data_IF_620707672686
#
_entry.id   IF_620707672686
#
_cell.length_a   1.000
_cell.length_b   1.000
_cell.length_c   1.000
_cell.angle_alpha   90.00
_cell.angle_beta   90.00
_cell.angle_gamma   90.00
#
_symmetry.space_group_name_H-M   'P 1'
#
loop_
_entity.id
_entity.type
_entity.pdbx_description
1 polymer ?
#
# COMPACT_ATOMS: atom_id res chain seq x y z
N UNK A 1 13.04 -33.88 -35.94
CA UNK A 1 12.87 -33.25 -34.33
C UNK A 1 13.68 -32.10 -33.93
N UNK A 2 13.69 -31.02 -33.49
CA UNK A 2 14.98 -30.51 -32.83
C UNK A 2 14.20 -30.85 -31.52
N UNK A 3 14.60 -31.46 -30.43
CA UNK A 3 14.11 -31.82 -29.32
C UNK A 3 15.21 -30.87 -28.38
N UNK A 4 14.35 -30.12 -27.40
CA UNK A 4 15.15 -29.21 -26.16
C UNK A 4 16.04 -30.34 -25.08
N UNK A 5 15.52 -31.53 -24.67
CA UNK A 5 16.26 -32.54 -23.91
C UNK A 5 15.42 -32.01 -22.61
N UNK A 6 14.32 -31.20 -22.35
CA UNK A 6 13.97 -30.80 -21.47
C UNK A 6 12.98 -31.96 -21.25
N UNK A 7 12.68 -32.97 -20.23
CA UNK A 7 11.25 -34.66 -20.16
C UNK A 7 10.29 -33.59 -20.05
N UNK A 8 10.23 -32.61 -19.66
CA UNK A 8 8.76 -32.16 -19.29
C UNK A 8 7.91 -31.39 -20.66
N UNK A 9 9.29 -31.22 -21.50
CA UNK A 9 8.83 -30.65 -22.79
C UNK A 9 8.41 -31.58 -23.93
N UNK A 10 8.39 -32.77 -23.68
CA UNK A 10 8.52 -34.12 -24.85
C UNK A 10 6.98 -34.32 -25.69
N UNK A 11 6.12 -33.58 -24.96
CA UNK A 11 4.71 -33.63 -25.20
C UNK A 11 4.04 -32.61 -25.94
N UNK A 12 4.87 -31.73 -25.32
CA UNK A 12 4.87 -29.98 -26.16
C UNK A 12 5.18 -30.26 -27.24
N UNK A 13 6.51 -30.75 -27.51
CA UNK A 13 7.12 -30.55 -28.73
C UNK A 13 6.40 -31.74 -29.98
N UNK A 14 5.77 -32.60 -29.20
CA UNK A 14 5.54 -33.18 -30.20
C UNK A 14 4.24 -32.96 -30.95
N UNK A 15 3.21 -32.01 -30.08
CA UNK A 15 2.16 -31.64 -30.82
C UNK A 15 2.50 -30.60 -31.05
N UNK A 16 3.20 -29.39 -31.07
CA UNK A 16 3.65 -28.50 -32.29
C UNK A 16 4.55 -28.96 -33.59
N UNK A 17 5.20 -30.35 -33.87
CA UNK A 17 5.57 -31.10 -34.33
C UNK A 17 4.10 -31.60 -35.49
N UNK A 18 3.55 -32.37 -34.71
CA UNK A 18 2.29 -32.72 -35.41
C UNK A 18 1.20 -31.34 -36.00
N UNK A 19 0.98 -30.54 -35.63
CA UNK A 19 0.90 -29.46 -36.10
C UNK A 19 1.47 -29.04 -37.04
N UNK A 20 2.32 -28.41 -37.22
CA UNK A 20 3.59 -28.33 -38.34
C UNK A 20 3.25 -29.60 -39.74
N UNK A 21 3.06 -30.19 -39.61
CA UNK A 21 2.67 -31.39 -40.67
C UNK A 21 1.46 -31.53 -41.39
N UNK A 22 0.28 -30.98 -40.32
CA UNK A 22 -0.96 -31.30 -40.64
C UNK A 22 -1.34 -29.86 -41.77
N UNK A 23 -1.71 -28.32 -40.63
CA UNK A 23 -1.72 -27.66 -41.39
C UNK A 23 -1.56 -25.91 -40.77
N UNK A 24 -0.68 -25.23 -41.90
CA UNK A 24 0.34 -23.62 -41.66
C UNK A 24 -0.42 -22.99 -40.92
N UNK A 25 -1.63 -22.75 -40.81
CA UNK A 25 -2.55 -22.09 -40.11
C UNK A 25 -2.44 -21.73 -38.75
N UNK A 26 -2.77 -23.38 -38.44
CA UNK A 26 -2.43 -23.81 -36.79
C UNK A 26 -1.31 -23.94 -36.95
N UNK A 27 -0.03 -24.02 -36.84
CA UNK A 27 0.87 -23.87 -36.93
C UNK A 27 1.39 -22.74 -36.54
N UNK A 28 1.06 -21.56 -37.35
CA UNK A 28 1.39 -19.89 -37.17
C UNK A 28 0.44 -19.63 -35.90
N UNK A 29 -0.16 -19.89 -35.71
CA UNK A 29 -1.12 -19.35 -34.52
C UNK A 29 -0.45 -20.11 -33.58
N UNK A 30 -0.23 -21.24 -33.04
CA UNK A 30 0.69 -21.68 -31.98
C UNK A 30 2.13 -20.90 -31.93
N UNK A 31 3.10 -20.36 -32.79
CA UNK A 31 4.10 -19.77 -33.03
C UNK A 31 3.86 -18.54 -32.67
N UNK A 32 3.04 -18.26 -33.09
CA UNK A 32 2.30 -16.82 -32.13
C UNK A 32 2.22 -16.42 -30.66
N UNK A 33 1.43 -17.47 -30.71
CA UNK A 33 1.25 -17.73 -29.21
C UNK A 33 2.21 -18.09 -27.87
N UNK A 34 3.39 -19.05 -28.47
CA UNK A 34 4.58 -19.27 -27.87
C UNK A 34 5.55 -17.59 -27.92
N UNK A 35 5.11 -16.64 -29.14
CA UNK A 35 5.95 -15.64 -29.22
C UNK A 35 5.53 -14.76 -28.16
N UNK A 36 4.23 -14.61 -28.39
CA UNK A 36 3.45 -13.64 -27.45
C UNK A 36 4.12 -14.28 -25.49
N UNK A 37 4.05 -15.43 -25.41
CA UNK A 37 4.17 -15.62 -23.96
C UNK A 37 5.78 -15.88 -23.35
N UNK A 38 6.71 -15.94 -24.46
CA UNK A 38 8.38 -15.68 -24.85
C UNK A 38 8.56 -14.37 -24.77
N UNK A 39 7.70 -13.14 -24.87
CA UNK A 39 8.56 -12.40 -25.66
C UNK A 39 9.30 -11.60 -24.77
N UNK A 40 8.95 -11.79 -23.80
CA UNK A 40 9.35 -10.97 -22.19
C UNK A 40 10.97 -11.24 -22.18
N UNK A 41 11.66 -12.76 -22.68
CA UNK A 41 12.69 -13.27 -22.84
C UNK A 41 13.64 -12.51 -24.11
N UNK A 42 12.80 -11.93 -24.50
CA UNK A 42 13.85 -10.90 -25.82
C UNK A 42 14.44 -10.09 -25.45
N UNK A 43 14.24 -9.35 -24.04
CA UNK A 43 14.89 -8.58 -23.43
C UNK A 43 16.25 -9.31 -22.89
N UNK A 44 17.67 -8.23 -23.04
CA UNK A 44 18.55 -8.98 -22.36
C UNK A 44 19.26 -9.21 -21.47
N UNK A 45 18.29 -7.83 -20.50
CA UNK A 45 18.68 -7.50 -19.16
C UNK A 45 17.94 -8.66 -18.50
N UNK A 46 16.62 -8.64 -18.57
CA UNK A 46 15.83 -9.80 -18.03
C UNK A 46 16.77 -11.70 -18.47
N UNK A 47 17.10 -11.91 -19.66
CA UNK A 47 17.37 -13.11 -19.64
C UNK A 47 18.72 -13.96 -19.32
N UNK A 48 19.61 -12.47 -19.08
CA UNK A 48 20.90 -12.24 -18.27
C UNK A 48 20.77 -12.66 -17.02
N UNK A 49 19.36 -12.25 -16.37
CA UNK A 49 19.16 -11.92 -14.62
C UNK A 49 18.64 -13.11 -14.22
N UNK A 50 18.22 -13.96 -15.51
CA UNK A 50 17.41 -15.61 -15.70
C UNK A 50 18.46 -16.40 -16.38
N UNK A 51 19.69 -16.35 -16.44
CA UNK A 51 20.66 -17.06 -16.86
C UNK A 51 21.34 -17.92 -15.84
N UNK A 52 21.85 -19.07 -15.84
CA UNK A 52 22.22 -19.94 -14.26
C UNK A 52 24.09 -19.35 -14.84
N UNK A 53 24.34 -20.14 -14.19
CA UNK A 53 24.11 -20.64 -12.83
C UNK A 53 23.34 -20.27 -11.82
N UNK A 54 22.51 -20.48 -10.89
CA UNK A 54 21.51 -20.12 -9.87
C UNK A 54 22.00 -20.68 -8.79
N UNK A 55 21.93 -20.34 -7.68
CA UNK A 55 22.62 -20.50 -6.73
C UNK A 55 20.91 -19.56 -5.56
N UNK A 56 20.33 -19.86 -5.94
CA UNK A 56 18.84 -19.55 -5.22
C UNK A 56 17.17 -20.18 -5.62
N UNK A 57 16.47 -20.71 -5.08
CA UNK A 57 15.21 -21.15 -5.67
C UNK A 57 14.26 -20.67 -5.31
N UNK A 58 13.19 -20.79 -5.19
CA UNK A 58 11.97 -20.10 -4.92
C UNK A 58 11.52 -21.06 -3.60
N UNK A 59 12.01 -22.07 -3.11
CA UNK A 59 12.01 -23.07 -2.58
C UNK A 59 12.67 -22.40 -1.14
N UNK A 60 13.73 -21.83 -1.29
CA UNK A 60 14.68 -21.35 -0.12
C UNK A 60 13.81 -20.09 0.50
N UNK A 61 12.71 -19.96 -0.17
CA UNK A 61 11.98 -18.69 0.91
C UNK A 61 11.50 -18.94 2.01
N UNK A 62 11.26 -20.86 1.74
CA UNK A 62 10.52 -21.38 2.69
C UNK A 62 11.15 -22.32 3.81
N UNK A 63 12.59 -22.31 3.52
CA UNK A 63 13.53 -22.52 4.88
C UNK A 63 13.44 -21.98 6.19
N UNK A 64 14.13 -22.89 6.83
CA UNK A 64 14.03 -21.89 8.14
C UNK A 64 15.93 -21.82 9.26
N UNK A 65 16.70 -22.44 8.45
CA UNK A 65 18.07 -22.40 8.78
C UNK A 65 18.30 -20.76 7.95
N UNK A 66 18.20 -19.99 7.10
CA UNK A 66 18.49 -19.48 6.68
C UNK A 66 16.91 -18.05 6.33
N UNK A 67 17.42 -16.85 6.51
CA UNK A 67 16.05 -15.99 6.05
C UNK A 67 16.85 -15.37 4.98
N UNK A 68 16.06 -15.69 3.81
CA UNK A 68 15.63 -15.09 2.61
C UNK A 68 15.13 -13.76 2.27
N UNK A 69 16.01 -12.83 1.54
CA UNK A 69 14.96 -11.96 1.23
C UNK A 69 15.22 -11.45 -0.39
N UNK A 70 13.96 -11.46 -1.16
CA UNK A 70 13.98 -11.50 -2.79
C UNK A 70 13.17 -10.52 -2.94
N UNK A 71 14.17 -9.72 -4.37
CA UNK A 71 13.90 -8.64 -4.53
C UNK A 71 13.87 -8.68 -6.13
N UNK A 72 12.58 -8.15 -6.98
CA UNK A 72 12.52 -8.30 -8.06
C UNK A 72 12.32 -6.77 -8.42
N UNK A 73 13.56 -6.08 -8.85
CA UNK A 73 13.95 -4.64 -9.03
C UNK A 73 13.39 -4.74 -10.84
N UNK A 74 12.38 -4.45 -11.34
CA UNK A 74 12.18 -4.41 -13.09
C UNK A 74 12.19 -2.64 -13.09
N UNK A 75 13.21 -2.22 -14.37
CA UNK A 75 12.94 -0.78 -14.70
C UNK A 75 11.55 -0.55 -14.89
N UNK A 76 11.13 0.89 -14.59
CA UNK A 76 9.96 1.12 -15.19
C UNK A 76 9.33 0.83 -15.87
N UNK A 77 10.05 1.11 -17.23
CA UNK A 77 9.56 1.03 -18.98
C UNK A 77 9.33 -0.29 -18.82
N UNK A 78 9.86 -1.59 -18.33
CA UNK A 78 9.60 -2.62 -18.68
C UNK A 78 8.74 -3.54 -17.66
N UNK A 79 8.36 -3.36 -16.84
CA UNK A 79 7.22 -3.69 -15.81
C UNK A 79 6.09 -4.32 -16.69
N UNK A 80 5.51 -3.77 -17.80
CA UNK A 80 4.32 -4.70 -18.59
C UNK A 80 4.94 -5.64 -19.23
N UNK A 81 6.12 -5.56 -20.37
CA UNK A 81 7.00 -6.51 -20.82
C UNK A 81 7.20 -7.68 -20.07
N UNK A 82 8.01 -7.01 -19.07
CA UNK A 82 8.36 -8.12 -18.37
C UNK A 82 7.01 -8.78 -17.10
N UNK A 83 6.16 -8.53 -17.39
CA UNK A 83 4.22 -8.99 -16.45
C UNK A 83 4.39 -10.31 -16.63
N UNK A 84 4.74 -11.19 -17.89
CA UNK A 84 4.29 -12.72 -17.38
C UNK A 84 5.15 -13.58 -16.62
N UNK A 85 6.89 -13.22 -16.52
CA UNK A 85 8.02 -13.47 -15.45
C UNK A 85 7.10 -13.16 -14.13
N UNK A 86 7.46 -11.69 -14.53
CA UNK A 86 7.01 -11.26 -12.69
C UNK A 86 5.93 -12.08 -12.31
N UNK A 87 4.61 -12.11 -12.91
CA UNK A 87 3.43 -13.23 -12.69
C UNK A 87 3.90 -14.49 -12.51
N UNK A 88 4.73 -15.24 -13.16
CA UNK A 88 4.97 -16.29 -12.96
C UNK A 88 6.10 -16.65 -11.55
N UNK A 89 6.69 -15.82 -11.52
CA UNK A 89 7.97 -16.04 -9.69
C UNK A 89 6.72 -15.60 -9.10
N UNK A 90 6.08 -14.83 -8.83
CA UNK A 90 4.64 -14.40 -7.65
C UNK A 90 4.17 -15.67 -7.48
N UNK A 91 3.64 -16.40 -8.26
CA UNK A 91 2.67 -17.47 -8.85
C UNK A 91 3.69 -18.61 -8.23
N UNK A 92 4.80 -18.95 -8.66
CA UNK A 92 5.79 -20.15 -7.65
C UNK A 92 5.67 -19.37 -6.75
N UNK A 93 6.15 -18.45 -6.24
CA UNK A 93 6.65 -18.69 -4.84
C UNK A 93 5.33 -18.45 -4.09
N UNK A 94 4.17 -18.31 -3.98
CA UNK A 94 2.85 -18.67 -3.58
C UNK A 94 2.23 -19.97 -3.34
N UNK A 95 2.95 -20.29 -4.79
CA UNK A 95 2.63 -22.10 -4.61
C UNK A 95 3.12 -23.24 -3.63
N UNK A 96 4.96 -22.20 -3.82
CA UNK A 96 5.62 -23.44 -2.90
C UNK A 96 5.42 -22.63 -1.48
N UNK A 97 5.21 -21.81 -1.20
CA UNK A 97 4.71 -21.60 0.21
C UNK A 97 3.17 -22.16 0.66
N UNK A 98 2.28 -22.39 -0.14
CA UNK A 98 1.06 -23.10 0.14
C UNK A 98 1.43 -24.56 0.49
N UNK A 99 2.41 -25.00 -0.17
CA UNK A 99 2.90 -26.54 -0.09
C UNK A 99 3.24 -26.71 1.81
N UNK A 100 4.33 -25.66 1.63
CA UNK A 100 4.72 -25.87 3.04
C UNK A 100 4.19 -24.70 4.35
N UNK A 101 3.04 -25.03 4.61
CA UNK A 101 2.53 -24.25 6.07
C UNK A 101 3.32 -23.71 7.24
N UNK A 102 3.94 -24.56 7.17
CA UNK A 102 4.82 -24.78 8.66
C UNK A 102 6.29 -23.64 8.12
N UNK A 103 6.20 -23.16 6.82
CA UNK A 103 7.12 -22.35 6.95
C UNK A 103 7.29 -20.96 7.24
N UNK A 104 8.50 -20.45 7.57
CA UNK A 104 8.00 -19.24 8.03
C UNK A 104 7.28 -18.08 7.14
N UNK A 105 6.40 -16.66 7.77
CA UNK A 105 5.75 -16.39 7.08
C UNK A 105 6.17 -15.47 6.83
N UNK A 106 5.65 -14.78 5.20
CA UNK A 106 6.24 -13.62 4.43
C UNK A 106 5.60 -12.96 4.56
N UNK A 107 6.70 -11.35 4.51
CA UNK A 107 6.18 -10.13 3.78
C UNK A 107 6.21 -9.97 2.45
N UNK A 108 5.09 -9.26 1.88
CA UNK A 108 5.36 -9.07 0.11
C UNK A 108 4.75 -8.37 -0.03
N UNK A 109 5.93 -7.19 -0.07
CA UNK A 109 5.93 -5.71 -0.56
C UNK A 109 5.61 -5.80 -2.18
N UNK A 110 4.22 -5.28 -2.72
CA UNK A 110 3.76 -5.55 -4.31
C UNK A 110 3.96 -3.74 -4.26
N UNK A 111 4.77 -2.87 -5.16
CA UNK A 111 5.17 -1.61 -5.63
C UNK A 111 3.86 -1.91 -6.79
N UNK A 112 3.51 -0.31 -7.16
CA UNK A 112 2.59 -0.27 -8.16
C UNK A 112 1.92 -1.62 -8.76
N UNK A 113 1.08 -2.77 -7.72
CA UNK A 113 0.60 -3.67 -8.49
C UNK A 113 -0.21 -3.87 -9.34
N UNK A 114 -1.20 -2.19 -9.98
CA UNK A 114 -2.19 -2.18 -10.60
C UNK A 114 -1.49 -2.00 -12.12
N UNK A 115 0.13 -2.02 -12.16
CA UNK A 115 0.71 -2.46 -13.61
C UNK A 115 0.86 -3.95 -14.40
N UNK A 116 0.68 -4.68 -13.20
CA UNK A 116 0.13 -6.68 -13.10
C UNK A 116 -0.87 -6.72 -13.83
N UNK A 117 -1.64 -6.06 -14.70
CA UNK A 117 -2.91 -6.34 -15.13
C UNK A 117 -3.33 -7.73 -15.49
N UNK A 118 -4.44 -7.33 -14.55
CA UNK A 118 -5.18 -9.11 -15.26
C UNK A 118 -4.92 -9.88 -14.04
N UNK A 119 -3.40 -9.78 -13.10
CA UNK A 119 -3.20 -10.93 -12.09
C UNK A 119 -4.01 -10.68 -11.00
N UNK A 120 -4.95 -11.47 -10.97
CA UNK A 120 -6.29 -11.76 -9.52
C UNK A 120 -5.68 -12.63 -8.35
N UNK A 121 -4.63 -12.91 -8.57
CA UNK A 121 -3.66 -13.53 -7.97
C UNK A 121 -3.10 -12.08 -6.76
N UNK A 122 -3.22 -11.52 -7.04
CA UNK A 122 -2.83 -10.21 -5.95
C UNK A 122 -3.97 -9.55 -4.94
N UNK A 123 -5.20 -10.05 -5.47
CA UNK A 123 -6.39 -9.82 -4.67
C UNK A 123 -6.73 -11.20 -4.09
N UNK A 124 -6.37 -12.27 -4.79
CA UNK A 124 -6.17 -13.32 -3.81
C UNK A 124 -5.08 -13.71 -2.71
N UNK A 125 -4.14 -12.95 -2.44
CA UNK A 125 -3.00 -13.27 -1.27
C UNK A 125 -3.58 -12.38 -0.23
N UNK A 126 -4.75 -11.08 -0.55
CA UNK A 126 -5.48 -10.72 0.52
C UNK A 126 -7.05 -11.54 1.02
N UNK A 127 -7.32 -12.06 0.46
CA UNK A 127 -8.28 -13.30 0.79
C UNK A 127 -7.99 -14.36 1.26
N UNK A 128 -6.80 -15.20 0.66
CA UNK A 128 -7.03 -16.78 1.30
C UNK A 128 -5.07 -16.81 1.37
N UNK A 129 -3.93 -15.36 1.16
CA UNK A 129 -3.42 -15.78 1.26
C UNK A 129 -2.52 -15.38 3.40
N UNK A 130 -3.15 -15.02 3.88
CA UNK A 130 -3.13 -15.04 5.51
C UNK A 130 -3.13 -16.34 5.69
N UNK A 131 -3.70 -17.46 4.95
CA UNK A 131 -3.97 -18.62 5.61
C UNK A 131 -2.70 -19.84 5.38
N UNK A 132 -1.95 -19.09 4.72
CA UNK A 132 -0.78 -19.98 4.02
C UNK A 132 0.50 -19.15 5.21
N UNK A 133 0.40 -18.13 5.47
CA UNK A 133 1.21 -17.06 6.29
C UNK A 133 2.20 -16.11 5.33
N UNK A 134 1.37 -15.63 4.28
CA UNK A 134 1.61 -14.56 3.19
C UNK A 134 1.05 -13.21 3.75
N UNK A 135 1.72 -12.36 3.63
CA UNK A 135 1.42 -11.06 4.44
C UNK A 135 1.64 -9.89 3.33
N UNK A 136 0.42 -9.54 2.55
CA UNK A 136 1.11 -8.76 1.63
C UNK A 136 0.69 -7.09 1.73
N UNK A 137 1.52 -6.17 1.54
CA UNK A 137 1.46 -4.86 1.53
C UNK A 137 1.10 -4.04 -0.26
N UNK A 138 0.57 -4.00 -0.68
CA UNK A 138 0.52 -3.62 -1.53
C UNK A 138 0.58 -1.87 -1.59
N UNK A 139 0.34 -1.82 -2.95
CA UNK A 139 0.71 0.10 -3.11
C UNK A 139 0.11 0.34 -4.40
N UNK A 140 -0.98 1.07 -4.61
CA UNK A 140 -1.63 1.13 -5.51
C UNK A 140 -1.80 3.32 -5.77
N UNK A 141 -1.60 3.83 -6.59
CA UNK A 141 -1.51 5.12 -7.08
C UNK A 141 -2.60 5.75 -6.82
N UNK A 142 -4.13 4.57 -7.24
CA UNK A 142 -5.17 5.03 -7.23
C UNK A 142 -6.22 4.22 -7.11
N UNK A 143 -7.73 3.75 -6.74
CA UNK A 143 -8.48 3.17 -6.77
C UNK A 143 -8.54 2.08 -8.14
N UNK A 144 -8.48 3.11 -8.97
CA UNK A 144 -8.69 2.33 -10.71
C UNK A 144 -7.90 1.46 -11.24
N UNK A 145 -6.50 1.68 -10.70
CA UNK A 145 -5.50 0.87 -10.43
C UNK A 145 -6.04 -0.82 -10.31
N UNK A 146 -6.31 -0.52 -8.75
CA UNK A 146 -6.60 -1.76 -8.25
C UNK A 146 -7.50 -2.46 -8.96
N UNK A 147 -8.31 -1.77 -9.57
CA UNK A 147 -9.73 -2.06 -10.43
C UNK A 147 -9.18 -2.68 -11.74
N UNK A 148 -7.82 -2.74 -12.36
CA UNK A 148 -6.92 -3.17 -13.85
C UNK A 148 -6.53 -4.72 -13.07
N UNK A 149 -6.61 -4.79 -11.67
CA UNK A 149 -6.52 -6.32 -11.20
C UNK A 149 -7.30 -7.43 -11.81
N UNK A 150 -8.75 -7.17 -11.43
CA UNK A 150 -9.73 -7.64 -11.43
C UNK A 150 -11.17 -7.07 -11.34
N UNK A 151 -12.46 -7.24 -11.81
CA UNK A 151 -13.67 -6.77 -11.70
C UNK A 151 -13.76 -6.73 -9.95
N UNK A 152 -14.51 -5.46 -9.55
CA UNK A 152 -13.99 -4.69 -8.51
C UNK A 152 -12.86 -5.14 -7.36
N UNK A 153 -11.71 -5.21 -8.07
CA UNK A 153 -10.65 -5.64 -7.34
C UNK A 153 -10.64 -4.97 -5.61
N UNK A 154 -10.60 -3.39 -5.91
CA UNK A 154 -10.30 -2.47 -5.22
C UNK A 154 -11.13 -2.67 -4.12
N UNK A 155 -12.49 -2.61 -4.20
CA UNK A 155 -13.67 -3.26 -2.99
C UNK A 155 -12.71 -4.81 -2.26
N UNK A 156 -12.85 -5.59 -3.42
CA UNK A 156 -12.00 -6.98 -2.38
C UNK A 156 -11.00 -6.75 -1.58
N UNK A 157 -9.89 -6.19 -2.20
CA UNK A 157 -8.62 -5.75 -1.72
C UNK A 157 -9.05 -5.02 -0.60
N UNK A 158 -10.06 -3.86 -0.22
CA UNK A 158 -10.05 -3.37 0.91
C UNK A 158 -11.32 -3.31 2.28
N UNK A 159 -11.67 -4.82 1.81
CA UNK A 159 -12.73 -5.50 2.50
C UNK A 159 -11.83 -6.23 2.99
N UNK A 160 -10.99 -7.22 2.93
CA UNK A 160 -9.93 -8.26 3.59
C UNK A 160 -8.32 -8.06 3.94
N UNK A 161 -8.02 -6.70 3.66
CA UNK A 161 -6.73 -6.02 4.51
C UNK A 161 -7.24 -5.74 5.58
N UNK A 162 -6.69 -5.92 6.33
CA UNK A 162 -6.63 -5.74 8.13
C UNK A 162 -5.91 -4.02 8.24
N UNK A 163 -5.67 -3.60 7.44
CA UNK A 163 -4.54 -2.13 7.51
C UNK A 163 -5.04 -1.41 6.29
N UNK A 164 -5.31 -0.34 6.25
CA UNK A 164 -5.66 0.80 4.95
C UNK A 164 -5.21 1.75 5.23
N UNK A 165 -4.00 2.39 4.57
CA UNK A 165 -3.16 3.30 4.51
C UNK A 165 -3.40 4.58 3.04
N UNK A 166 -3.93 5.69 3.25
CA UNK A 166 -4.06 6.49 2.56
C UNK A 166 -3.07 7.85 2.57
N UNK A 167 -2.63 8.53 1.12
CA UNK A 167 -2.20 9.38 0.83
C UNK A 167 -2.37 10.40 0.24
N UNK A 168 -2.26 11.41 0.80
CA UNK A 168 -2.37 13.02 -0.38
C UNK A 168 -3.54 12.51 -1.03
N UNK A 169 -4.95 12.34 -1.02
CA UNK A 169 -6.03 11.99 -1.05
C UNK A 169 -6.39 12.96 -2.19
N UNK A 170 -6.45 13.22 -3.40
CA UNK A 170 -6.98 14.21 -4.64
C UNK A 170 -8.24 13.61 -4.95
N UNK A 171 -9.10 12.27 -5.32
CA UNK A 171 -9.89 12.53 -5.80
C UNK A 171 -11.21 12.18 -4.85
N UNK A 172 -12.46 12.74 -5.70
CA UNK A 172 -13.57 12.72 -4.62
C UNK A 172 -14.31 11.45 -4.10
N UNK A 173 -13.76 10.37 -4.95
CA UNK A 173 -14.21 9.06 -4.15
C UNK A 173 -13.18 8.32 -3.53
N UNK A 174 -12.54 8.36 -3.48
CA UNK A 174 -11.31 8.04 -2.20
C UNK A 174 -11.99 9.26 -1.01
N UNK A 175 -12.18 10.05 -1.47
CA UNK A 175 -11.81 11.22 0.26
C UNK A 175 -13.55 11.06 0.57
N UNK A 176 -14.57 10.99 0.17
CA UNK A 176 -15.72 10.14 0.22
C UNK A 176 -15.80 9.09 1.13
N UNK A 177 -14.72 8.05 0.71
CA UNK A 177 -14.42 6.61 1.68
C UNK A 177 -13.81 7.10 2.83
N UNK A 178 -12.93 7.32 3.05
CA UNK A 178 -11.83 8.31 4.04
C UNK A 178 -12.64 8.92 5.26
N UNK A 179 -13.42 9.49 4.38
CA UNK A 179 -14.41 10.34 5.42
C UNK A 179 -15.52 9.75 6.34
N UNK A 180 -16.24 8.51 5.53
CA UNK A 180 -16.84 7.20 6.07
C UNK A 180 -16.22 5.83 6.71
N UNK A 181 -14.96 6.12 7.00
CA UNK A 181 -14.05 5.55 7.63
C UNK A 181 -13.86 5.66 8.51
N UNK A 182 -13.18 7.12 8.65
CA UNK A 182 -13.19 8.20 9.76
C UNK A 182 -14.30 8.10 10.48
N UNK A 183 -15.69 8.32 10.03
CA UNK A 183 -16.75 8.07 10.90
C UNK A 183 -17.59 9.64 11.51
N UNK A 184 -18.15 9.88 12.65
CA UNK A 184 -18.34 10.67 12.50
C UNK A 184 -18.80 11.02 14.26
N UNK A 185 -19.00 12.64 14.43
CA UNK A 185 -18.85 12.70 16.13
C UNK A 185 -20.47 13.63 16.35
N UNK A 186 -20.69 13.75 17.37
CA UNK A 186 -21.80 14.38 17.53
C UNK A 186 -21.42 15.27 18.62
N UNK A 187 -21.08 16.91 17.89
CA UNK A 187 -21.27 18.47 18.46
C UNK A 187 -22.59 18.86 19.12
N UNK A 188 -22.20 19.00 20.46
CA UNK A 188 -23.27 19.68 21.09
C UNK A 188 -22.81 21.20 20.38
N UNK A 189 -24.03 21.72 19.86
CA UNK A 189 -24.24 23.75 19.46
C UNK A 189 -25.15 24.20 20.91
N UNK A 190 -24.66 25.29 21.46
CA UNK A 190 -25.28 26.32 22.13
C UNK A 190 -25.89 27.21 21.04
N UNK A 191 -27.21 27.62 21.00
CA UNK A 191 -27.90 28.41 20.02
C UNK A 191 -27.83 29.88 20.48
N UNK A 192 -27.04 30.74 20.22
CA UNK A 192 -26.96 32.19 20.75
C UNK A 192 -28.04 32.89 20.72
N UNK A 193 -29.01 33.04 19.33
CA UNK A 193 -30.30 33.58 19.56
C UNK A 193 -31.60 33.08 19.94
N UNK A 194 -31.32 31.56 20.46
CA UNK A 194 -32.50 30.91 21.22
C UNK A 194 -32.02 31.20 22.74
N UNK A 195 -30.83 31.22 23.32
CA UNK A 195 -30.59 31.61 23.98
C UNK A 195 -31.27 33.16 24.54
N UNK A 196 -30.79 34.29 23.55
CA UNK A 196 -31.08 35.76 23.40
C UNK A 196 -32.84 35.63 23.31
N UNK A 197 -33.33 35.04 22.66
CA UNK A 197 -35.11 35.41 22.87
C UNK A 197 -35.62 34.53 24.25
N UNK A 198 -34.90 33.53 24.73
CA UNK A 198 -35.51 32.97 25.83
C UNK A 198 -34.72 34.10 27.20
N UNK A 199 -33.69 34.68 26.94
CA UNK A 199 -32.92 35.85 27.88
C UNK A 199 -34.25 36.93 27.93
N UNK A 200 -34.62 37.23 26.95
CA UNK A 200 -35.64 38.32 26.29
C UNK A 200 -37.04 37.74 26.94
N UNK A 201 -37.25 36.87 26.96
CA UNK A 201 -38.94 36.32 27.29
C UNK A 201 -38.87 36.45 28.67
N UNK A 202 -37.92 35.74 29.38
CA UNK A 202 -37.21 35.65 30.46
C UNK A 202 -37.61 36.92 31.18
N UNK A 203 -37.02 37.94 30.60
CA UNK A 203 -37.07 39.44 31.41
C UNK A 203 -38.24 40.06 30.91
N UNK A 204 -38.89 39.93 30.32
CA UNK A 204 -40.48 40.04 29.85
C UNK A 204 -41.45 39.58 30.76
N UNK A 205 -41.47 37.98 31.13
CA UNK A 205 -42.16 37.59 31.99
C UNK A 205 -41.63 38.01 33.65
N UNK A 206 -40.63 38.38 33.90
CA UNK A 206 -40.29 38.62 35.03
C UNK A 206 -41.21 40.10 35.63
N UNK A 207 -41.10 40.96 34.16
CA UNK A 207 -41.77 41.85 34.19
C UNK A 207 -42.93 41.76 34.50
N UNK A 208 -43.66 41.55 33.91
CA UNK A 208 -45.08 40.79 34.62
C UNK A 208 -45.64 39.97 35.59
N UNK A 209 -44.58 39.88 36.02
CA UNK A 209 -44.83 39.85 38.04
C UNK A 209 -45.14 41.09 38.46
N UNK A 210 -43.93 41.86 38.11
CA UNK A 210 -44.22 43.28 38.86
C UNK A 210 -45.54 44.34 38.78
N UNK A 211 -45.93 43.54 37.12
CA UNK A 211 -47.26 44.83 36.76
C UNK A 211 -48.53 43.79 36.89
N UNK A 212 -48.69 43.11 38.39
CA UNK A 212 -49.71 42.03 38.63
C UNK A 212 -50.16 40.63 37.67
N UNK A 213 -49.25 39.97 36.92
CA UNK A 213 -49.89 39.13 36.47
C UNK A 213 -49.46 37.77 37.37
N UNK A 214 -50.66 36.58 36.79
CA UNK A 214 -50.60 35.22 38.22
C UNK A 214 -49.21 34.78 38.24
N UNK A 215 -48.95 34.87 39.91
CA UNK A 215 -47.50 33.68 39.87
C UNK A 215 -47.23 32.32 39.30
N UNK A 216 -48.19 31.71 39.85
CA UNK A 216 -48.53 29.96 38.98
C UNK A 216 -48.08 29.99 37.63
N UNK A 217 -49.06 30.82 36.50
CA UNK A 217 -48.98 30.73 35.18
C UNK A 217 -47.51 31.26 35.04
N UNK A 218 -46.94 32.26 35.69
CA UNK A 218 -45.50 33.13 35.73
C UNK A 218 -44.61 31.67 35.40
N UNK A 219 -44.63 31.07 36.80
CA UNK A 219 -43.88 29.77 36.94
C UNK A 219 -43.53 28.63 36.67
N UNK A 220 -44.54 28.68 35.80
CA UNK A 220 -44.76 27.57 34.79
C UNK A 220 -43.87 27.77 33.51
N UNK A 221 -43.86 29.02 33.23
CA UNK A 221 -43.55 29.85 31.56
C UNK A 221 -42.27 29.67 32.00
N UNK A 222 -41.59 30.29 33.36
CA UNK A 222 -39.96 30.14 33.40
C UNK A 222 -39.62 28.52 34.02
N UNK A 223 -40.35 27.94 34.00
CA UNK A 223 -39.45 26.42 34.10
C UNK A 223 -39.60 26.09 32.57
N UNK A 224 -40.27 26.36 31.40
CA UNK A 224 -40.38 26.09 30.93
C UNK A 224 -39.30 26.67 29.54
N UNK A 225 -38.72 27.85 29.90
CA UNK A 225 -37.63 29.12 29.51
C UNK A 225 -36.53 28.27 29.53
N UNK A 226 -36.29 28.24 30.88
CA UNK A 226 -35.21 27.48 31.65
C UNK A 226 -34.82 25.69 31.21
N UNK A 227 -35.97 24.82 30.96
CA UNK A 227 -35.61 24.00 30.24
C UNK A 227 -35.02 24.13 28.98
N UNK A 228 -35.72 25.17 27.69
CA UNK A 228 -35.19 25.36 26.53
C UNK A 228 -33.93 26.04 26.72
N UNK A 229 -33.56 27.23 27.25
CA UNK A 229 -32.29 27.45 27.55
C UNK A 229 -30.75 26.25 27.86
N UNK A 230 -31.44 24.83 28.85
CA UNK A 230 -30.88 24.54 28.95
C UNK A 230 -30.54 23.04 27.82
N UNK A 231 -31.66 23.46 26.93
CA UNK A 231 -31.20 22.17 25.59
C UNK A 231 -30.25 22.40 25.26
N UNK A 232 -29.13 21.65 24.53
CA UNK A 232 -28.28 21.55 23.39
C UNK A 232 -28.79 20.96 22.14
N UNK A 233 -28.75 21.32 21.18
CA UNK A 233 -28.72 20.88 19.71
C UNK A 233 -27.64 20.08 19.43
N UNK A 234 -27.95 18.45 19.12
CA UNK A 234 -26.96 17.77 19.10
C UNK A 234 -26.57 17.58 17.62
N UNK A 235 -25.91 18.22 16.88
CA UNK A 235 -25.39 17.56 15.06
C UNK A 235 -24.36 16.93 15.11
N UNK A 236 -24.69 15.42 14.23
CA UNK A 236 -23.60 14.90 13.53
C UNK A 236 -23.06 15.76 12.54
N UNK A 237 -21.31 15.31 12.77
CA UNK A 237 -20.38 15.74 11.98
C UNK A 237 -19.80 15.02 11.43
N UNK A 238 -18.76 14.62 10.36
CA UNK A 238 -17.65 13.44 10.22
C UNK A 238 -16.79 13.93 10.56
N UNK A 239 -15.48 13.22 11.18
CA UNK A 239 -14.43 13.74 12.06
C UNK A 239 -13.72 14.26 10.73
N UNK A 240 -13.79 14.13 9.71
CA UNK A 240 -13.32 15.36 8.62
C UNK A 240 -14.30 14.76 7.39
N UNK A 241 -14.36 16.35 7.18
CA UNK A 241 -15.65 16.31 5.99
C UNK A 241 -14.61 15.79 4.04
N UNK A 242 -15.77 14.88 3.47
CA UNK A 242 -14.52 14.75 1.86
C UNK A 242 -13.66 15.97 1.70
N UNK A 243 -14.00 17.11 1.52
CA UNK A 243 -13.44 18.43 0.95
C UNK A 243 -12.40 18.42 2.40
N UNK A 244 -12.56 18.40 3.10
CA UNK A 244 -11.11 18.14 4.20
C UNK A 244 -10.20 17.41 4.21
N UNK A 245 -10.67 16.04 4.25
CA UNK A 245 -9.23 14.71 3.02
C UNK A 245 -9.00 15.99 2.27
N UNK A 246 -10.20 16.34 1.32
CA UNK A 246 -9.14 16.21 -0.55
C UNK A 246 -8.32 17.30 -0.26
N UNK A 247 -8.76 18.67 0.64
CA UNK A 247 -8.09 20.20 0.17
C UNK A 247 -7.23 20.18 1.64
N UNK A 248 -6.73 18.80 2.26
CA UNK A 248 -5.88 18.82 3.61
C UNK A 248 -4.18 18.87 3.04
N UNK A 249 -3.24 18.69 4.28
CA UNK A 249 -1.96 18.73 4.06
C UNK A 249 -1.68 17.98 2.81
N UNK A 250 -0.72 18.36 1.93
CA UNK A 250 0.23 16.92 1.09
C UNK A 250 0.51 15.60 1.38
N UNK A 251 1.63 16.04 2.91
CA UNK A 251 1.93 14.99 3.97
C UNK A 251 0.70 14.16 4.95
N UNK A 252 -0.79 14.98 4.56
CA UNK A 252 -1.83 14.01 5.00
C UNK A 252 -1.67 12.22 5.21
N UNK A 253 -1.46 11.74 6.25
CA UNK A 253 -1.81 10.26 6.17
C UNK A 253 -3.17 9.81 7.05
N UNK A 254 -4.05 9.23 6.34
CA UNK A 254 -5.23 8.11 6.94
C UNK A 254 -5.07 6.94 7.25
N UNK A 255 -5.27 6.57 8.75
CA UNK A 255 -4.38 4.73 8.33
C UNK A 255 -5.94 3.99 9.31
N UNK A 256 -6.31 3.02 8.85
CA UNK A 256 -7.22 2.28 9.35
C UNK A 256 -7.00 1.09 9.76
N UNK A 257 -6.87 0.40 10.67
CA UNK A 257 -6.49 -0.95 11.18
C UNK A 257 -7.53 -1.53 11.89
N UNK A 258 -7.09 -3.09 11.78
CA UNK A 258 -8.23 -3.94 12.86
C UNK A 258 -7.38 -4.03 14.07
N UNK A 259 -8.59 -3.98 15.00
CA UNK A 259 -8.49 -3.33 16.36
C UNK A 259 -8.25 -1.96 16.86
N UNK A 260 -7.99 -0.94 15.98
CA UNK A 260 -8.19 0.17 16.25
C UNK A 260 -9.72 0.48 16.48
N UNK A 261 -10.07 1.79 17.41
CA UNK A 261 -11.08 2.12 17.92
C UNK A 261 -12.04 2.73 16.83
N UNK A 262 -10.96 3.53 15.92
CA UNK A 262 -11.29 4.54 15.16
C UNK A 262 -10.00 4.94 13.90
N UNK A 263 -10.39 5.69 12.68
CA UNK A 263 -8.89 6.25 11.96
C UNK A 263 -7.96 6.42 13.00
N UNK A 264 -6.72 6.74 12.19
CA UNK A 264 -5.51 7.85 12.87
C UNK A 264 -5.36 8.28 11.75
N UNK A 265 -5.07 9.35 11.89
CA UNK A 265 -4.65 10.87 11.38
C UNK A 265 -3.28 11.60 11.67
N UNK A 266 -2.38 11.43 10.65
CA UNK A 266 -1.31 11.98 11.11
C UNK A 266 -0.60 12.32 9.90
N UNK A 267 0.73 12.24 9.64
CA UNK A 267 1.46 12.72 8.74
C UNK A 267 2.51 12.04 8.16
N UNK A 268 3.04 12.39 7.26
CA UNK A 268 3.94 11.38 6.01
C UNK A 268 5.25 12.22 6.31
N UNK A 269 6.54 11.53 7.21
CA UNK A 269 7.40 12.08 7.29
C UNK A 269 8.24 10.95 5.84
N UNK A 270 9.43 12.32 4.91
CA UNK A 270 9.89 11.21 4.11
C UNK A 270 11.22 10.89 4.90
N UNK A 271 11.49 9.12 4.22
CA UNK A 271 12.51 8.55 4.42
C UNK A 271 14.26 9.41 5.24
N UNK A 272 14.14 9.98 4.74
CA UNK A 272 15.50 10.67 4.87
C UNK A 272 15.69 11.96 6.12
N UNK A 273 14.47 12.38 6.32
CA UNK A 273 13.86 13.18 7.50
C UNK A 273 14.03 12.32 8.61
N UNK A 274 13.67 11.02 8.69
CA UNK A 274 13.51 9.66 9.40
C UNK A 274 14.83 9.79 10.26
N UNK A 275 15.35 9.52 11.46
CA UNK A 275 16.35 9.20 12.10
C UNK A 275 16.63 8.01 12.11
N UNK A 276 15.80 6.78 12.02
CA UNK A 276 15.79 5.69 11.94
C UNK A 276 16.26 5.04 10.80
N UNK A 277 15.88 6.00 9.70
CA UNK A 277 16.54 5.31 8.40
C UNK A 277 17.95 5.92 8.24
N UNK A 278 18.65 6.90 8.90
CA UNK A 278 20.09 7.47 8.73
C UNK A 278 21.22 6.24 8.76
N UNK A 279 21.58 6.29 7.25
CA UNK A 279 22.64 5.44 7.05
C UNK A 279 21.73 3.93 6.06
N UNK A 280 20.55 3.96 6.01
CA UNK A 280 19.68 2.64 5.55
C UNK A 280 20.10 2.84 4.39
N UNK A 281 20.31 4.19 3.71
CA UNK A 281 19.37 4.70 2.33
C UNK A 281 20.62 5.25 1.86
N UNK A 282 21.10 5.22 0.26
CA UNK A 282 22.21 5.70 -0.60
C UNK A 282 21.31 6.44 -1.45
N UNK A 283 22.16 7.65 -2.16
CA UNK A 283 21.73 8.67 -2.94
C UNK A 283 20.74 8.01 -4.05
N UNK A 284 19.76 8.93 -4.17
CA UNK A 284 19.25 8.98 -5.24
C UNK A 284 19.82 8.95 -6.64
N UNK A 285 19.54 7.93 -7.17
CA UNK A 285 20.47 8.27 -8.93
C UNK A 285 19.69 9.22 -9.46
N UNK A 286 18.19 9.96 -9.59
CA UNK A 286 17.77 11.07 -10.00
C UNK A 286 18.15 12.05 -9.89
N UNK A 287 18.56 12.24 -8.28
CA UNK A 287 18.62 13.43 -7.63
C UNK A 287 20.41 13.71 -7.31
N UNK A 288 21.46 14.22 -7.92
CA UNK A 288 22.86 14.47 -7.20
C UNK A 288 22.86 15.98 -5.93
N UNK A 289 23.53 15.02 -5.53
CA UNK A 289 25.03 15.03 -5.37
C UNK A 289 24.83 12.93 -5.30
N UNK A 290 25.95 12.02 -5.84
CA UNK A 290 25.79 11.02 -5.84
C UNK A 290 26.92 10.35 -4.73
N UNK A 291 27.77 11.40 -4.13
CA UNK A 291 29.30 11.08 -3.34
C UNK A 291 28.98 11.00 -2.22
N UNK A 292 27.36 11.88 -1.83
CA UNK A 292 27.07 12.28 -0.48
C UNK A 292 25.59 12.20 -0.19
N UNK A 293 25.19 11.67 0.83
CA UNK A 293 23.43 11.96 1.37
C UNK A 293 23.17 12.84 2.31
N UNK A 294 22.16 13.03 2.55
CA UNK A 294 21.57 14.31 3.94
C UNK A 294 20.80 13.24 4.12
N UNK A 295 21.64 13.29 5.75
CA UNK A 295 20.40 12.57 6.82
C UNK A 295 20.27 13.14 8.41
N UNK A 296 19.09 12.91 8.81
CA UNK A 296 18.89 12.96 10.12
C UNK A 296 19.31 12.70 11.20
N UNK A 297 20.40 13.50 11.96
CA UNK A 297 20.87 12.91 13.01
C UNK A 297 20.30 13.74 14.63
N UNK A 298 20.64 13.19 15.70
CA UNK A 298 19.69 13.74 16.89
C UNK A 298 20.12 15.31 17.18
N UNK A 299 21.35 15.59 16.66
CA UNK A 299 21.77 17.03 16.84
C UNK A 299 21.56 17.83 15.43
N UNK A 300 20.41 17.47 14.23
CA UNK A 300 20.08 18.11 13.31
C UNK A 300 20.44 17.60 11.84
N UNK A 301 20.47 17.91 11.04
CA UNK A 301 20.49 17.08 9.10
C UNK A 301 22.30 17.76 9.13
N UNK A 302 22.90 16.38 8.82
CA UNK A 302 24.28 16.46 7.97
C UNK A 302 24.27 15.77 6.73
N UNK A 303 25.39 16.51 5.93
CA UNK A 303 25.41 15.53 4.94
C UNK A 303 26.76 14.46 5.57
N UNK A 304 26.64 13.35 4.88
CA UNK A 304 27.32 12.38 4.95
C UNK A 304 28.24 11.56 3.79
N UNK A 305 28.98 11.64 3.70
CA UNK A 305 30.07 11.07 2.57
C UNK A 305 29.60 9.63 2.14
N UNK A 306 29.35 8.97 0.93
CA UNK A 306 28.81 7.59 0.76
C UNK A 306 30.15 7.07 -0.05
N UNK A 307 30.99 6.15 0.97
CA UNK A 307 31.97 5.14 1.11
C UNK A 307 31.63 3.88 -0.55
N UNK A 308 32.71 3.76 -1.15
CA UNK A 308 32.90 2.29 -1.77
C UNK A 308 34.03 2.37 -1.30
N UNK A 309 34.09 1.02 -1.34
CA UNK A 309 35.27 -0.08 -0.71
C UNK A 309 34.88 -1.62 -1.29
N UNK A 310 36.16 -2.27 -0.97
CA UNK A 310 36.00 -3.61 -1.54
C UNK A 310 35.19 -4.27 -0.49
N UNK A 311 34.59 -5.26 -0.62
CA UNK A 311 33.83 -5.76 0.53
C UNK A 311 34.50 -6.85 1.68
N UNK A 312 34.30 -6.86 2.95
CA UNK A 312 35.15 -7.58 3.62
C UNK A 312 34.93 -9.46 3.29
N UNK A 313 35.84 -10.07 3.51
CA UNK A 313 35.82 -11.49 3.48
C UNK A 313 34.52 -11.98 4.17
N UNK A 314 34.26 -12.12 5.24
CA UNK A 314 33.26 -12.29 5.79
C UNK A 314 31.66 -12.00 4.94
N UNK A 315 31.49 -11.27 4.29
CA UNK A 315 30.45 -11.16 3.01
C UNK A 315 30.90 -11.46 1.81
N UNK A 316 31.86 -11.65 1.67
CA UNK A 316 32.40 -11.83 -0.22
C UNK A 316 31.59 -12.97 -0.73
N UNK A 317 30.45 -13.81 0.00
CA UNK A 317 30.38 -14.89 -0.82
C UNK A 317 29.13 -14.53 -0.74
N UNK A 318 28.38 -13.52 -0.48
CA UNK A 318 27.02 -13.20 -0.86
C UNK A 318 26.96 -12.31 -2.16
N UNK A 319 25.77 -13.40 -2.78
CA UNK A 319 25.19 -13.11 -4.02
C UNK A 319 25.16 -11.90 -4.61
N UNK A 320 24.94 -10.48 -3.37
CA UNK A 320 24.88 -9.31 -4.21
C UNK A 320 26.12 -8.16 -3.90
N UNK A 321 27.11 -9.37 -3.64
CA UNK A 321 28.64 -8.56 -3.59
C UNK A 321 29.55 -9.29 -4.85
N UNK A 322 28.93 -10.08 -5.54
CA UNK A 322 29.72 -10.35 -6.46
C UNK A 322 30.30 -9.65 -7.32
N UNK A 323 30.14 -8.29 -7.40
CA UNK A 323 30.95 -6.76 -7.79
C UNK A 323 32.12 -7.05 -7.24
N UNK A 324 32.51 -7.54 -6.02
CA UNK A 324 33.97 -7.01 -4.92
C UNK A 324 33.55 -5.74 -4.08
N UNK A 325 32.69 -4.91 -4.40
CA UNK A 325 32.84 -3.86 -3.84
C UNK A 325 30.92 -3.49 -3.27
N UNK A 326 31.01 -2.54 -1.94
CA UNK A 326 29.86 -2.68 -1.50
C UNK A 326 29.81 -0.89 -1.18
N UNK A 327 28.86 -0.43 -1.32
CA UNK A 327 28.62 0.89 -0.51
C UNK A 327 27.80 1.28 0.42
N UNK A 328 28.14 1.93 1.47
CA UNK A 328 26.97 2.62 2.89
C UNK A 328 27.65 4.01 2.57
N UNK A 329 26.57 4.36 4.05
CA UNK A 329 27.42 6.16 4.01
C UNK A 329 28.49 6.00 5.53
N UNK A 330 28.84 7.25 5.51
CA UNK A 330 30.39 7.00 6.55
C UNK A 330 29.29 7.51 7.87
N UNK A 331 29.98 7.16 8.99
CA UNK A 331 29.92 7.08 10.56
C UNK A 331 27.93 6.80 10.63
N UNK A 332 27.67 6.06 9.58
CA UNK A 332 26.42 5.16 10.71
C UNK A 332 26.89 3.80 10.36
N UNK A 333 26.61 3.03 11.46
CA UNK A 333 26.98 1.83 12.31
C UNK A 333 25.49 1.07 10.88
N UNK A 334 25.99 0.41 10.27
CA UNK A 334 25.22 -0.63 9.74
C UNK A 334 24.31 -1.45 10.22
#
# INVERSE_FOLDING_TARGET
MHISGIAECVSVEAEIHDAKQADSRSFNDIIGELQAALGALSDDLLRESLSGPFDFGMEDLCETDQAYQLYLMCPEAMVKPWSAIVKAILASAKTLKGRAPDAPRQTWVIDEAGRLFGYEQIVRLFTDGAGIGCRPLVIFQDFLQANRLTQDGAQLIASSAAVQIFFGVRDHVTAQRVSNLLGFETLEYDEPLVQSRAQTQRTSLLSSLFSGGDPLKIAVKLAGIAYEMRHKVKVKRAIRTPDEVRYGPEDALYLFADGLSGGVIGSRMPYWDDPMMTGRFLPNPYHPPYDKVRVTTRWGTRWRRVVKEPVPEAFADYPQYRSGSWTYVEGCSQ
#
